data_IF_441514778655
#
_entry.id   IF_441514778655
#
_cell.length_a   1.000
_cell.length_b   1.000
_cell.length_c   1.000
_cell.angle_alpha   90.00
_cell.angle_beta   90.00
_cell.angle_gamma   90.00
#
_symmetry.space_group_name_H-M   'P 1'
#
loop_
_entity.id
_entity.type
_entity.pdbx_description
1 polymer ?
#
# COMPACT_ATOMS: atom_id res chain seq x y z
N UNK A 1 -31.59 -11.34 0.96
CA UNK A 1 -30.10 -11.04 1.57
C UNK A 1 -28.49 -11.38 0.27
N UNK A 2 -27.78 -11.14 0.72
CA UNK A 2 -26.58 -10.87 0.23
C UNK A 2 -25.79 -12.51 0.76
N UNK A 3 -25.61 -12.74 -0.14
CA UNK A 3 -24.70 -14.15 -0.71
C UNK A 3 -23.24 -14.21 0.20
N UNK A 4 -22.93 -14.58 1.13
CA UNK A 4 -21.05 -14.39 1.50
C UNK A 4 -20.60 -15.78 1.13
N UNK A 5 -19.58 -15.28 0.28
CA UNK A 5 -18.03 -16.37 0.21
C UNK A 5 -16.79 -16.12 0.98
N UNK A 6 -16.31 -17.09 1.39
CA UNK A 6 -15.34 -16.73 2.50
C UNK A 6 -14.12 -17.86 1.94
N UNK A 7 -13.40 -16.93 1.40
CA UNK A 7 -11.79 -17.31 0.06
C UNK A 7 -11.22 -18.19 1.28
N UNK A 8 -11.28 -18.39 2.82
CA UNK A 8 -10.51 -19.37 3.18
C UNK A 8 -11.20 -20.28 3.55
N UNK A 9 -12.65 -20.19 3.75
CA UNK A 9 -13.64 -21.26 4.15
C UNK A 9 -14.14 -22.45 2.92
N UNK A 10 -14.52 -21.28 2.11
CA UNK A 10 -15.24 -21.75 1.17
C UNK A 10 -14.78 -22.16 -0.35
N UNK A 11 -13.22 -22.48 -0.39
CA UNK A 11 -12.24 -22.77 -1.02
C UNK A 11 -12.44 -23.76 -2.08
N UNK A 12 -12.65 -24.69 -1.61
CA UNK A 12 -12.82 -26.11 -2.13
C UNK A 12 -14.86 -25.68 -3.00
N UNK A 13 -15.30 -25.62 -2.64
CA UNK A 13 -17.03 -25.46 -3.10
C UNK A 13 -16.33 -24.01 -4.40
N UNK A 14 -15.92 -22.86 -4.09
CA UNK A 14 -15.66 -22.05 -5.50
C UNK A 14 -14.35 -22.72 -6.18
N UNK A 15 -13.71 -23.54 -6.07
CA UNK A 15 -12.72 -24.47 -7.05
C UNK A 15 -13.67 -25.09 -7.97
N UNK A 16 -14.44 -25.88 -7.15
CA UNK A 16 -15.62 -26.76 -7.98
C UNK A 16 -16.49 -26.13 -9.22
N UNK A 17 -16.81 -24.81 -8.52
CA UNK A 17 -17.81 -23.88 -9.45
C UNK A 17 -16.93 -23.36 -10.33
N UNK A 18 -15.91 -23.27 -10.51
CA UNK A 18 -14.61 -22.46 -11.17
C UNK A 18 -14.45 -23.66 -12.31
N UNK A 19 -14.62 -24.89 -12.13
CA UNK A 19 -14.79 -25.79 -13.57
C UNK A 19 -15.63 -25.30 -15.08
N UNK A 20 -16.45 -24.77 -14.31
CA UNK A 20 -17.44 -24.16 -15.73
C UNK A 20 -17.31 -22.46 -16.11
N UNK A 21 -15.73 -22.70 -16.85
CA UNK A 21 -15.60 -21.15 -17.40
C UNK A 21 -16.00 -20.72 -18.21
N UNK A 22 -17.34 -20.27 -17.43
CA UNK A 22 -18.12 -18.91 -18.63
C UNK A 22 -17.02 -17.91 -18.75
N UNK A 23 -16.73 -17.61 -20.13
CA UNK A 23 -15.45 -16.36 -20.38
C UNK A 23 -16.51 -15.67 -20.01
N UNK A 24 -16.06 -14.42 -19.36
CA UNK A 24 -16.98 -13.62 -18.73
C UNK A 24 -16.88 -12.45 -20.00
N UNK A 25 -18.12 -12.35 -20.78
CA UNK A 25 -18.34 -11.79 -22.02
C UNK A 25 -18.31 -10.08 -21.56
N UNK A 26 -18.20 -9.44 -20.30
CA UNK A 26 -18.14 -8.24 -19.71
C UNK A 26 -16.91 -7.55 -20.33
N UNK A 27 -16.64 -6.80 -21.22
CA UNK A 27 -15.18 -5.77 -20.99
C UNK A 27 -14.88 -4.90 -20.14
N UNK A 28 -14.04 -5.13 -19.14
CA UNK A 28 -13.77 -3.68 -18.53
C UNK A 28 -12.96 -2.90 -19.16
N UNK A 29 -13.74 -1.75 -19.27
CA UNK A 29 -13.03 -0.44 -20.10
C UNK A 29 -12.34 0.54 -19.09
N UNK A 30 -11.03 1.61 -19.56
CA UNK A 30 -10.52 2.07 -18.27
C UNK A 30 -11.33 3.00 -17.88
N UNK A 31 -12.67 3.42 -17.97
CA UNK A 31 -13.45 4.39 -17.72
C UNK A 31 -14.06 3.47 -16.76
N UNK A 32 -14.38 2.54 -16.36
CA UNK A 32 -14.77 1.63 -15.35
C UNK A 32 -14.53 1.71 -13.85
N UNK A 33 -15.05 1.58 -12.78
CA UNK A 33 -14.49 2.64 -11.76
C UNK A 33 -13.54 0.60 -11.11
N UNK A 34 -12.12 1.27 -10.39
CA UNK A 34 -11.75 0.01 -9.94
C UNK A 34 -11.97 -0.30 -8.34
N UNK A 35 -11.65 1.17 -7.72
CA UNK A 35 -12.64 1.13 -6.73
C UNK A 35 -13.32 2.23 -6.30
N UNK A 36 -14.41 2.32 -5.06
CA UNK A 36 -14.90 3.29 -4.24
C UNK A 36 -14.67 3.46 -2.75
N UNK A 37 -14.30 4.25 -2.11
CA UNK A 37 -13.44 4.56 -1.28
C UNK A 37 -14.42 5.73 -0.29
N UNK A 38 -14.81 5.69 1.07
CA UNK A 38 -15.84 6.16 1.48
C UNK A 38 -14.73 7.71 2.43
N UNK A 39 -14.84 8.51 2.39
CA UNK A 39 -14.04 9.69 2.93
C UNK A 39 -14.96 10.57 4.15
N UNK A 40 -14.70 11.00 5.49
CA UNK A 40 -15.31 11.89 5.86
C UNK A 40 -15.66 13.05 5.16
N UNK A 41 -16.84 13.34 4.44
CA UNK A 41 -17.50 14.64 4.15
C UNK A 41 -17.56 15.92 4.86
N UNK A 42 -16.91 16.60 4.58
CA UNK A 42 -17.41 18.59 4.77
C UNK A 42 -18.24 18.63 5.89
N UNK A 43 -19.43 17.90 4.95
CA UNK A 43 -20.91 17.88 5.57
C UNK A 43 -21.52 16.93 6.92
N UNK A 44 -20.74 16.24 7.09
CA UNK A 44 -21.18 15.00 7.96
C UNK A 44 -21.30 13.75 7.93
N UNK A 45 -21.30 13.95 6.22
CA UNK A 45 -22.03 12.62 5.44
C UNK A 45 -20.94 12.36 4.79
N UNK A 46 -20.28 11.08 4.92
CA UNK A 46 -19.63 10.07 4.04
C UNK A 46 -19.85 10.23 2.66
N UNK A 47 -18.83 10.62 1.36
CA UNK A 47 -18.49 10.96 0.30
C UNK A 47 -17.84 9.82 -0.19
N UNK A 48 -18.42 8.92 -1.14
CA UNK A 48 -17.72 7.99 -1.96
C UNK A 48 -16.75 8.45 -3.15
N UNK A 49 -15.57 8.47 -3.18
CA UNK A 49 -14.71 9.05 -4.18
C UNK A 49 -14.63 7.39 -5.10
N UNK A 50 -14.64 7.72 -6.49
CA UNK A 50 -15.31 6.70 -7.42
C UNK A 50 -13.81 6.75 -8.05
N UNK A 51 -12.47 5.88 -8.21
CA UNK A 51 -11.16 6.23 -8.79
C UNK A 51 -11.78 4.71 -10.17
N UNK A 52 -11.69 5.41 -11.75
CA UNK A 52 -11.41 4.45 -12.38
C UNK A 52 -10.19 4.03 -12.65
N UNK A 53 -10.23 2.99 -13.19
CA UNK A 53 -8.95 1.97 -13.80
C UNK A 53 -8.05 2.87 -14.40
N UNK A 54 -7.98 3.83 -15.62
CA UNK A 54 -6.92 4.32 -15.87
C UNK A 54 -6.56 5.40 -14.75
N UNK A 55 -7.15 5.79 -13.99
CA UNK A 55 -6.65 6.48 -12.74
C UNK A 55 -5.50 5.63 -12.03
N UNK A 56 -6.04 4.52 -11.57
CA UNK A 56 -5.17 4.01 -10.56
C UNK A 56 -3.63 3.69 -11.64
N UNK A 57 -3.87 2.71 -12.83
CA UNK A 57 -3.00 2.90 -14.12
C UNK A 57 -2.38 3.62 -13.82
N UNK A 58 -2.40 4.79 -14.09
CA UNK A 58 -1.66 5.97 -14.64
C UNK A 58 -0.82 6.05 -13.14
N UNK A 59 -1.29 6.16 -12.23
CA UNK A 59 -0.97 6.49 -10.70
C UNK A 59 -0.20 5.16 -10.46
N UNK A 60 0.47 3.62 -10.44
CA UNK A 60 1.17 2.75 -10.42
C UNK A 60 2.06 2.25 -11.41
N UNK A 61 2.17 3.04 -12.88
CA UNK A 61 3.14 3.76 -13.56
C UNK A 61 4.21 4.22 -13.17
N UNK A 62 3.40 5.47 -12.82
CA UNK A 62 4.18 6.30 -11.73
C UNK A 62 4.56 6.44 -10.55
N UNK A 63 4.91 5.69 -10.17
CA UNK A 63 5.26 5.27 -9.23
C UNK A 63 6.34 4.42 -9.15
N UNK A 64 5.86 3.02 -10.14
CA UNK A 64 6.94 1.86 -10.55
C UNK A 64 8.33 2.67 -11.25
N UNK A 65 8.14 4.28 -11.40
CA UNK A 65 8.96 4.92 -12.25
C UNK A 65 10.04 5.99 -10.91
N UNK A 66 9.57 6.63 -9.96
CA UNK A 66 9.34 7.64 -9.48
C UNK A 66 8.28 7.12 -8.02
N UNK A 67 8.74 6.79 -6.18
CA UNK A 67 9.85 6.14 -5.98
C UNK A 67 10.47 5.38 -6.83
N UNK A 68 10.28 4.42 -7.55
CA UNK A 68 10.92 3.63 -8.48
C UNK A 68 10.45 2.12 -8.13
N UNK A 69 9.93 0.93 -8.63
CA UNK A 69 9.99 -0.81 -8.33
C UNK A 69 10.85 -1.32 -9.24
N UNK A 70 11.51 -1.97 -9.11
CA UNK A 70 11.66 -3.29 -9.84
C UNK A 70 11.49 -4.84 -9.15
N UNK A 71 11.71 -5.62 -10.55
CA UNK A 71 11.04 -7.24 -10.31
C UNK A 71 12.22 -7.64 -9.18
N UNK A 72 13.26 -7.40 -8.77
CA UNK A 72 13.94 -7.92 -7.27
C UNK A 72 13.38 -7.06 -5.75
N UNK A 73 12.75 -6.42 -5.96
CA UNK A 73 12.29 -5.38 -5.05
C UNK A 73 11.04 -6.68 -4.38
N UNK A 74 11.28 -6.50 -2.96
CA UNK A 74 10.03 -7.02 -1.97
C UNK A 74 9.45 -5.97 -0.99
N UNK A 75 8.13 -5.38 -1.25
CA UNK A 75 7.01 -4.99 -0.83
C UNK A 75 6.63 -5.55 0.11
N UNK A 76 6.90 -4.83 1.97
CA UNK A 76 6.08 -5.22 2.16
C UNK A 76 4.92 -4.23 3.15
N UNK A 77 3.68 -4.85 2.55
CA UNK A 77 2.39 -4.43 2.86
C UNK A 77 1.65 -4.60 4.24
N UNK A 78 1.49 -3.08 4.78
CA UNK A 78 1.50 -2.83 6.30
C UNK A 78 -0.05 -2.12 6.09
N UNK A 79 -0.57 -1.92 4.98
CA UNK A 79 -1.90 -0.59 5.39
C UNK A 79 -2.81 -1.57 5.29
N UNK A 80 -3.94 -1.48 5.82
CA UNK A 80 -5.35 -2.31 5.68
C UNK A 80 -5.75 -1.44 4.39
N UNK A 81 -5.98 -2.40 3.33
CA UNK A 81 -7.24 -2.51 2.16
C UNK A 81 -8.19 -1.78 2.53
N UNK A 82 -8.93 -0.91 3.51
CA UNK A 82 -9.62 -0.28 3.61
C UNK A 82 -9.41 1.32 3.03
N UNK A 83 -8.01 1.65 3.25
CA UNK A 83 -7.58 2.67 3.05
C UNK A 83 -6.69 2.48 1.15
N UNK A 84 -6.89 3.69 0.34
CA UNK A 84 -6.20 3.61 -1.00
C UNK A 84 -5.18 3.30 -1.24
N UNK A 85 -4.39 3.82 -0.05
CA UNK A 85 -2.68 4.18 -0.22
C UNK A 85 -2.43 2.25 -0.24
N UNK A 86 -3.59 1.28 0.17
CA UNK A 86 -2.64 -0.15 0.18
C UNK A 86 -2.73 -0.76 -1.23
N UNK A 87 -3.38 -0.27 -2.43
CA UNK A 87 -3.16 0.10 -3.60
C UNK A 87 -2.49 -0.25 -4.05
N UNK A 88 -0.90 1.18 -3.80
CA UNK A 88 0.16 0.59 -4.09
C UNK A 88 0.73 -0.34 -3.61
N UNK A 89 0.95 -0.78 -2.37
CA UNK A 89 1.43 -1.73 -2.21
C UNK A 89 1.14 -3.10 -2.64
N UNK A 90 -0.44 -2.94 -2.47
CA UNK A 90 -0.88 -4.83 -3.24
C UNK A 90 -0.66 -4.80 -4.73
N UNK A 91 -0.39 -3.45 -5.68
CA UNK A 91 -0.87 -3.71 -7.11
C UNK A 91 0.91 -3.52 -7.91
N UNK A 92 1.41 -2.59 -7.34
CA UNK A 92 2.73 -1.87 -7.80
C UNK A 92 3.88 -3.32 -8.05
N UNK A 93 3.54 -4.09 -7.18
CA UNK A 93 4.62 -5.08 -7.27
C UNK A 93 4.20 -6.20 -8.22
N UNK A 94 3.00 -6.37 -8.18
CA UNK A 94 2.41 -7.11 -8.96
C UNK A 94 2.72 -6.85 -10.39
N UNK A 95 2.61 -5.54 -10.83
CA UNK A 95 2.75 -5.16 -12.17
C UNK A 95 4.25 -4.86 -12.63
N UNK A 96 4.93 -4.92 -12.00
CA UNK A 96 6.56 -4.70 -11.95
C UNK A 96 7.55 -6.10 -11.71
N UNK A 97 6.33 -7.21 -11.26
CA UNK A 97 7.07 -8.79 -11.05
C UNK A 97 8.09 -8.66 -9.73
N UNK A 98 7.33 -7.86 -8.94
CA UNK A 98 8.01 -7.85 -7.72
C UNK A 98 7.68 -8.93 -6.55
N UNK A 99 8.03 -9.07 -5.30
CA UNK A 99 7.23 -9.78 -4.41
C UNK A 99 6.57 -8.79 -3.79
N UNK A 100 5.10 -9.36 -3.47
CA UNK A 100 4.94 -8.88 -2.48
C UNK A 100 4.24 -9.55 -1.06
N UNK A 101 4.53 -9.02 0.06
CA UNK A 101 4.52 -9.47 1.27
C UNK A 101 3.09 -9.10 2.15
N UNK A 102 2.38 -9.93 2.44
CA UNK A 102 0.82 -8.98 2.80
C UNK A 102 1.10 -9.36 4.63
N UNK A 103 1.61 -8.18 5.70
CA UNK A 103 1.93 -8.30 6.85
C UNK A 103 0.80 -8.73 7.73
N UNK A 104 0.36 -9.40 8.59
CA UNK A 104 -0.77 -9.76 9.43
C UNK A 104 -1.54 -8.09 9.72
N UNK A 105 -2.31 -8.31 9.94
CA UNK A 105 -2.93 -6.74 10.78
C UNK A 105 -2.44 -6.79 12.28
N UNK A 106 -2.32 -8.04 13.13
CA UNK A 106 -1.98 -7.77 14.20
C UNK A 106 -0.51 -7.41 14.75
N UNK A 107 0.19 -7.95 13.53
CA UNK A 107 1.36 -7.72 13.93
C UNK A 107 1.80 -6.08 13.31
N UNK A 108 0.69 -5.35 12.05
CA UNK A 108 1.13 -3.96 11.88
C UNK A 108 0.43 -3.00 12.96
N UNK A 109 0.47 -3.77 14.25
CA UNK A 109 -0.01 -2.74 15.53
C UNK A 109 0.51 -2.88 16.65
N UNK A 110 1.39 -3.98 16.53
CA UNK A 110 2.74 -4.82 17.49
C UNK A 110 4.16 -4.43 16.87
N UNK A 111 4.42 -3.41 17.71
CA UNK A 111 6.21 -2.68 17.13
C UNK A 111 7.20 -4.63 17.20
N UNK A 112 7.28 -5.45 18.07
CA UNK A 112 8.44 -6.25 18.24
C UNK A 112 8.05 -7.52 17.00
N UNK A 113 6.36 -7.34 16.64
CA UNK A 113 6.16 -8.46 15.66
C UNK A 113 6.70 -7.88 14.31
N UNK A 114 6.38 -6.48 13.86
CA UNK A 114 6.22 -5.86 12.93
C UNK A 114 8.19 -6.02 12.34
N UNK A 115 8.74 -5.43 13.87
CA UNK A 115 10.48 -6.39 13.65
C UNK A 115 10.92 -6.99 13.05
N UNK A 116 9.91 -8.13 13.94
CA UNK A 116 10.35 -9.73 13.49
C UNK A 116 10.76 -9.97 12.25
N UNK A 117 8.96 -9.54 11.57
CA UNK A 117 8.23 -9.47 9.95
C UNK A 117 9.76 -8.92 9.37
N UNK A 118 10.12 -7.65 9.87
CA UNK A 118 10.85 -7.00 8.74
C UNK A 118 12.32 -7.91 8.68
N UNK A 119 12.82 -8.40 9.68
CA UNK A 119 14.26 -9.47 9.87
C UNK A 119 14.25 -10.55 9.36
N UNK A 120 12.71 -11.12 9.25
CA UNK A 120 12.60 -12.30 8.13
C UNK A 120 12.39 -12.14 6.75
N UNK A 121 11.47 -11.49 6.56
CA UNK A 121 11.10 -10.90 5.05
C UNK A 121 12.32 -10.53 4.60
N UNK A 122 12.75 -9.45 5.58
CA UNK A 122 14.11 -8.37 4.50
C UNK A 122 13.64 -7.68 3.18
N UNK A 123 12.55 -7.42 3.51
CA UNK A 123 12.12 -5.64 2.52
C UNK A 123 13.04 -4.88 2.00
N UNK A 124 12.81 -4.51 0.93
CA UNK A 124 13.55 -3.46 0.26
C UNK A 124 13.06 -2.26 0.29
N UNK A 125 11.50 -2.25 0.28
CA UNK A 125 10.17 -1.27 0.06
C UNK A 125 9.38 -1.36 1.24
N UNK A 126 8.88 -0.79 1.90
CA UNK A 126 8.12 -0.83 2.71
C UNK A 126 7.03 1.08 2.76
N UNK A 127 6.13 0.92 2.93
CA UNK A 127 4.89 2.35 2.63
C UNK A 127 4.41 2.63 3.89
N UNK A 128 4.50 3.37 4.62
CA UNK A 128 3.67 3.68 6.14
C UNK A 128 3.08 4.96 6.08
N UNK A 129 2.60 4.92 7.26
CA UNK A 129 2.15 6.48 7.86
C UNK A 129 3.41 6.80 8.77
N UNK A 130 3.09 8.27 9.32
CA UNK A 130 4.55 8.96 9.62
C UNK A 130 4.08 8.18 11.54
N UNK A 131 2.75 7.53 12.03
CA UNK A 131 2.57 7.10 13.12
C UNK A 131 3.18 5.63 12.76
N UNK A 132 3.38 5.02 11.89
CA UNK A 132 3.73 3.31 12.09
C UNK A 132 5.78 3.86 11.92
N UNK A 133 6.06 4.61 11.35
CA UNK A 133 7.52 5.21 11.11
C UNK A 133 8.16 5.14 12.42
N UNK A 134 7.20 6.27 13.24
CA UNK A 134 7.33 6.80 14.78
C UNK A 134 7.39 5.74 14.93
N UNK A 135 6.39 4.75 15.64
CA UNK A 135 6.67 3.21 16.35
C UNK A 135 7.39 2.60 16.15
N UNK A 136 8.26 2.11 15.36
CA UNK A 136 9.72 1.62 14.15
C UNK A 136 10.97 2.37 14.87
N UNK A 137 10.76 3.11 14.80
CA UNK A 137 11.88 3.96 15.38
C UNK A 137 11.86 4.73 17.18
N UNK A 138 11.03 4.67 17.77
CA UNK A 138 11.11 5.14 18.92
C UNK A 138 11.22 3.71 19.86
N UNK A 139 10.71 2.14 18.65
CA UNK A 139 11.47 0.99 19.61
C UNK A 139 12.99 0.92 19.43
N UNK A 140 13.22 1.65 18.92
CA UNK A 140 15.25 1.72 18.47
C UNK A 140 15.22 0.57 16.96
N UNK A 141 14.31 0.73 16.12
CA UNK A 141 14.78 0.12 14.94
C UNK A 141 15.25 0.97 14.07
N UNK A 142 16.67 0.81 13.31
CA UNK A 142 17.56 0.94 13.14
C UNK A 142 17.94 1.08 11.02
N UNK A 143 16.43 0.56 10.58
CA UNK A 143 16.87 -0.07 9.29
C UNK A 143 18.25 -1.12 8.66
N UNK A 144 18.66 -1.71 9.42
CA UNK A 144 20.01 -2.56 9.25
C UNK A 144 19.23 -3.13 7.66
N UNK A 145 18.04 -3.63 7.10
CA UNK A 145 18.13 -4.05 6.06
C UNK A 145 17.92 -3.07 4.98
N UNK A 146 18.13 -1.39 4.98
CA UNK A 146 18.07 -0.65 3.81
C UNK A 146 16.92 -0.63 3.19
N UNK A 147 15.77 -1.08 3.71
CA UNK A 147 14.22 -0.51 3.57
C UNK A 147 14.34 0.59 2.95
N UNK A 148 13.83 0.59 1.70
CA UNK A 148 13.65 1.89 0.97
C UNK A 148 12.22 2.59 1.75
N UNK A 149 11.90 4.12 1.92
CA UNK A 149 10.93 4.35 2.93
C UNK A 149 10.12 5.18 2.40
N UNK A 150 8.78 4.89 2.29
CA UNK A 150 7.67 5.55 1.84
C UNK A 150 6.13 5.96 2.54
N UNK A 151 6.93 7.53 3.23
CA UNK A 151 5.66 7.93 4.37
C UNK A 151 4.68 9.30 4.10
N UNK A 152 3.66 8.62 3.87
CA UNK A 152 2.42 9.80 3.85
C UNK A 152 1.77 9.42 4.00
N UNK A 153 0.14 10.44 3.91
CA UNK A 153 -0.98 9.82 4.63
C UNK A 153 -1.08 11.10 5.79
N UNK A 154 -0.26 11.81 6.32
CA UNK A 154 -0.06 12.61 7.01
C UNK A 154 1.39 13.57 7.04
N UNK A 155 1.10 14.69 7.57
CA UNK A 155 2.03 15.57 7.65
C UNK A 155 3.49 14.64 8.02
N UNK A 156 4.45 15.19 7.42
CA UNK A 156 5.90 14.86 7.76
C UNK A 156 6.49 15.54 9.13
N UNK A 157 6.76 14.61 10.09
CA UNK A 157 6.65 15.79 11.10
C UNK A 157 8.76 15.83 10.54
N UNK A 158 9.25 17.25 11.43
CA UNK A 158 10.93 17.16 11.16
C UNK A 158 11.71 16.34 11.67
N UNK A 159 11.13 15.62 13.30
CA UNK A 159 11.74 15.07 14.07
C UNK A 159 12.07 13.25 13.03
N UNK A 160 10.71 13.17 12.38
CA UNK A 160 10.75 11.71 11.69
C UNK A 160 11.44 11.95 10.21
N UNK A 161 11.83 13.12 9.72
CA UNK A 161 12.73 13.77 8.41
C UNK A 161 13.81 13.02 8.99
N UNK A 162 14.27 14.46 10.16
CA UNK A 162 16.08 13.88 10.91
C UNK A 162 16.08 12.66 10.99
N UNK A 163 15.39 11.28 11.67
CA UNK A 163 15.56 9.99 11.54
C UNK A 163 15.81 9.40 10.25
N UNK A 164 14.93 9.42 9.03
CA UNK A 164 15.19 9.32 8.09
C UNK A 164 16.44 9.62 7.54
N UNK A 165 16.91 10.80 7.70
CA UNK A 165 18.16 10.81 7.35
C UNK A 165 19.21 10.68 7.62
N UNK A 166 19.03 10.35 9.38
CA UNK A 166 20.11 9.95 10.01
C UNK A 166 20.73 8.07 9.73
N UNK A 167 18.95 7.40 9.11
CA UNK A 167 19.14 5.93 8.77
C UNK A 167 20.26 6.03 7.49
N UNK A 168 20.63 6.91 6.40
CA UNK A 168 21.51 6.88 5.09
C UNK A 168 20.07 6.26 4.25
N UNK A 169 19.14 5.82 4.60
CA UNK A 169 18.31 5.08 3.52
C UNK A 169 17.31 5.96 2.46
N UNK A 170 17.22 5.21 1.18
CA UNK A 170 16.56 6.27 0.72
C UNK A 170 14.72 6.56 1.08
N UNK A 171 14.33 7.71 1.20
CA UNK A 171 13.26 8.38 2.22
C UNK A 171 12.60 8.59 1.05
N UNK A 172 11.52 8.73 0.68
CA UNK A 172 10.19 9.65 0.07
C UNK A 172 8.86 10.18 1.09
N UNK A 173 8.79 11.31 0.78
CA UNK A 173 7.62 12.25 1.15
C UNK A 173 6.63 12.21 0.25
N UNK A 174 5.57 11.30 0.67
CA UNK A 174 4.29 11.24 -0.33
C UNK A 174 2.95 12.04 0.08
N UNK A 175 2.41 12.85 -0.73
CA UNK A 175 1.08 13.34 -0.48
C UNK A 175 0.16 13.15 -1.62
N UNK A 176 -0.86 12.92 -1.28
CA UNK A 176 -2.31 13.21 -1.78
C UNK A 176 -3.36 12.75 -1.15
N UNK A 177 -4.77 13.38 -1.44
CA UNK A 177 -5.92 13.33 -1.16
C UNK A 177 -6.74 12.00 -1.89
N UNK A 178 -7.40 11.02 -1.52
CA UNK A 178 -8.01 9.82 -2.36
C UNK A 178 -8.55 10.36 -3.17
N UNK A 179 -8.97 11.82 -3.22
CA UNK A 179 -10.05 12.31 -4.49
C UNK A 179 -9.03 12.29 -5.63
N UNK A 180 -7.12 12.38 -5.84
CA UNK A 180 -6.60 12.56 -6.46
C UNK A 180 -5.62 11.22 -6.94
N UNK A 181 -6.62 9.95 -6.53
CA UNK A 181 -5.74 8.91 -7.02
C UNK A 181 -4.36 8.90 -5.74
N UNK A 182 -4.81 8.74 -4.59
CA UNK A 182 -3.96 8.04 -3.93
C UNK A 182 -2.65 9.02 -3.45
N UNK A 183 -1.84 8.90 -3.95
CA UNK A 183 -0.36 10.20 -4.12
C UNK A 183 -0.64 10.98 -5.31
N UNK A 184 -0.33 12.32 -5.36
CA UNK A 184 -0.67 13.54 -6.37
C UNK A 184 1.37 14.02 -6.48
N UNK A 185 1.92 13.85 -5.21
CA UNK A 185 3.50 14.17 -5.24
C UNK A 185 4.66 13.42 -4.81
N UNK A 186 5.38 12.86 -5.03
CA UNK A 186 6.26 12.24 -4.38
C UNK A 186 7.33 13.54 -4.22
N UNK A 187 8.32 13.52 -2.84
CA UNK A 187 9.86 13.99 -3.01
C UNK A 187 10.43 13.35 -1.99
N UNK A 188 11.87 13.56 -2.64
CA UNK A 188 12.86 12.27 -1.63
C UNK A 188 13.09 13.29 -0.98
N UNK A 189 13.30 12.83 0.27
CA UNK A 189 14.06 13.25 2.01
C UNK A 189 15.48 13.65 1.39
N UNK A 190 15.46 14.49 1.59
CA UNK A 190 17.05 15.67 1.20
C UNK A 190 17.15 16.41 2.32
N UNK A 191 18.65 16.60 2.58
CA UNK A 191 19.02 17.50 3.79
C UNK A 191 18.45 18.92 3.22
#
# INVERSE_FOLDING_TARGET
GVTTALLDQDWDEIAQTASDRKVLTRTVTPENLAYVIYTSGSTGKPKGVMIPHKALTNFLVSMGETPGLTAEDKMLAVTTYCFDIAALELFLPLIKGAHCYICQTEHTKDVEKLKRDIRAIKPTVMQATPATWKMLFYSGWENEESVKILCGGEALPETLKRYFLDTGSEAWNMFGPTETTIWSAVQRIND
#
